data_IF_353195181119
#
_entry.id   IF_353195181119
#
_cell.length_a   1.000
_cell.length_b   1.000
_cell.length_c   1.000
_cell.angle_alpha   90.00
_cell.angle_beta   90.00
_cell.angle_gamma   90.00
#
_symmetry.space_group_name_H-M   'P 1'
#
loop_
_entity.id
_entity.type
_entity.pdbx_description
1 polymer ?
#
# COMPACT_ATOMS: atom_id res chain seq x y z
N UNK A 1 -1.36 5.00 -0.75
CA UNK A 1 -2.26 3.90 -1.73
C UNK A 1 -1.98 4.34 -2.88
N UNK A 2 -1.48 4.53 -3.95
CA UNK A 2 -1.60 5.34 -5.30
C UNK A 2 -3.03 4.91 -6.08
N UNK A 3 -3.74 6.22 -6.13
CA UNK A 3 -4.48 6.67 -7.13
C UNK A 3 -3.81 6.26 -8.42
N UNK A 4 -4.91 5.65 -9.05
CA UNK A 4 -4.88 4.71 -10.47
C UNK A 4 -5.52 6.24 -11.12
N UNK A 5 -4.65 6.35 -12.09
CA UNK A 5 -3.84 7.30 -13.03
C UNK A 5 -5.92 7.60 -14.15
N UNK A 6 -6.55 8.26 -14.52
CA UNK A 6 -7.47 8.29 -15.95
C UNK A 6 -6.69 7.42 -16.76
N UNK A 7 -7.71 7.05 -17.84
CA UNK A 7 -7.74 6.37 -18.91
C UNK A 7 -6.53 7.03 -20.01
N UNK A 8 -6.97 8.38 -20.10
CA UNK A 8 -6.16 9.13 -20.81
C UNK A 8 -5.33 10.13 -20.20
N UNK A 9 -4.95 9.79 -18.86
CA UNK A 9 -3.68 10.49 -18.29
C UNK A 9 -2.25 11.07 -18.67
N UNK A 10 -1.90 10.32 -20.21
CA UNK A 10 -0.72 9.79 -21.05
C UNK A 10 -0.01 8.98 -20.47
N UNK A 11 1.37 8.82 -21.04
CA UNK A 11 2.20 7.66 -20.81
C UNK A 11 2.58 7.98 -19.89
N UNK A 12 3.66 8.88 -19.36
CA UNK A 12 4.13 8.96 -18.36
C UNK A 12 3.68 9.26 -16.68
N UNK A 13 2.57 9.43 -16.58
CA UNK A 13 1.48 8.98 -15.72
C UNK A 13 1.60 8.07 -15.62
N UNK A 14 1.22 6.83 -16.31
CA UNK A 14 0.79 5.63 -16.32
C UNK A 14 2.06 4.79 -16.06
N UNK A 15 3.06 5.29 -16.89
CA UNK A 15 4.61 4.49 -16.32
C UNK A 15 5.26 4.79 -15.28
N UNK A 16 4.69 5.99 -14.31
CA UNK A 16 4.93 6.11 -12.53
C UNK A 16 4.18 5.11 -12.10
N UNK A 17 3.07 5.15 -12.46
CA UNK A 17 1.64 4.19 -11.64
C UNK A 17 1.90 2.75 -11.87
N UNK A 18 2.67 2.22 -12.80
CA UNK A 18 3.11 0.94 -13.13
C UNK A 18 4.26 0.62 -12.65
N UNK A 19 5.48 1.26 -12.98
CA UNK A 19 6.93 1.17 -12.42
C UNK A 19 7.57 1.77 -10.99
N UNK A 20 7.01 2.89 -10.79
CA UNK A 20 7.82 3.47 -9.24
C UNK A 20 6.74 2.88 -7.89
N UNK A 21 7.12 2.95 -7.01
CA UNK A 21 6.81 2.43 -5.83
C UNK A 21 8.49 3.19 -4.70
N UNK A 22 8.01 4.16 -3.79
CA UNK A 22 8.77 4.81 -2.64
C UNK A 22 9.14 2.96 -2.02
N UNK A 23 10.23 3.28 -1.74
CA UNK A 23 11.16 1.73 -1.17
C UNK A 23 12.45 2.15 -0.16
N UNK A 24 11.37 3.17 1.17
CA UNK A 24 12.10 3.68 2.38
C UNK A 24 12.71 2.87 3.29
N UNK A 25 14.19 2.80 3.96
CA UNK A 25 14.65 2.50 4.36
C UNK A 25 14.29 3.19 6.42
N UNK A 26 13.62 1.89 6.50
CA UNK A 26 13.02 2.03 8.37
C UNK A 26 10.89 2.27 8.15
N UNK A 27 10.41 3.05 8.71
CA UNK A 27 9.15 2.97 8.70
C UNK A 27 8.41 3.31 7.72
N UNK A 28 7.94 2.59 6.81
CA UNK A 28 6.73 1.76 5.56
C UNK A 28 5.55 1.57 6.53
N UNK A 29 3.80 1.61 5.07
CA UNK A 29 3.07 1.06 4.88
C UNK A 29 3.35 0.52 4.01
N UNK A 30 3.04 -1.11 4.57
CA UNK A 30 2.65 -1.79 3.25
C UNK A 30 0.93 -2.35 3.09
N UNK A 31 0.85 -3.54 2.17
CA UNK A 31 -0.07 -4.33 2.09
C UNK A 31 -0.03 -5.66 1.99
N UNK A 32 -0.63 -6.20 2.81
CA UNK A 32 -0.44 -7.77 2.87
C UNK A 32 -1.50 -8.37 2.90
N UNK A 33 -1.51 -9.51 2.34
CA UNK A 33 -2.78 -10.47 2.30
C UNK A 33 -2.94 -11.85 3.23
N UNK A 34 -4.20 -12.13 3.85
CA UNK A 34 -4.04 -12.86 4.66
C UNK A 34 -4.06 -14.48 3.99
N UNK A 35 -3.53 -14.77 2.88
CA UNK A 35 -4.25 -15.48 1.75
C UNK A 35 -4.18 -16.72 2.75
N UNK A 36 -3.37 -17.60 3.38
CA UNK A 36 -3.71 -18.85 4.30
C UNK A 36 -4.89 -18.63 5.77
N UNK A 37 -5.68 -17.65 5.50
CA UNK A 37 -5.97 -17.59 6.53
C UNK A 37 -7.82 -16.83 5.97
N UNK A 38 -8.22 -15.64 5.77
CA UNK A 38 -9.29 -14.72 5.82
C UNK A 38 -9.69 -14.46 4.54
N UNK A 39 -7.98 -14.01 3.48
CA UNK A 39 -8.01 -14.07 2.45
C UNK A 39 -8.06 -12.04 2.38
N UNK A 40 -8.13 -11.53 3.59
CA UNK A 40 -8.51 -10.08 3.91
C UNK A 40 -7.03 -9.21 3.57
N UNK A 41 -7.26 -7.90 2.85
CA UNK A 41 -6.32 -7.45 2.76
C UNK A 41 -5.94 -6.34 3.95
N UNK A 42 -4.61 -6.21 3.97
CA UNK A 42 -4.20 -4.95 5.49
C UNK A 42 -3.19 -4.42 5.07
N UNK A 43 -3.46 -3.37 5.62
CA UNK A 43 -2.32 -1.90 5.75
C UNK A 43 -1.51 -2.30 7.02
N UNK A 44 -0.37 -2.38 6.68
CA UNK A 44 0.54 -2.85 8.09
C UNK A 44 1.58 -1.45 8.29
N UNK A 45 2.10 -0.95 9.29
CA UNK A 45 2.58 -0.35 9.53
C UNK A 45 4.17 -1.09 10.12
N UNK A 46 5.02 -1.11 9.35
CA UNK A 46 6.30 -1.92 9.79
C UNK A 46 7.48 -0.83 9.65
N UNK A 47 8.69 -1.51 10.09
CA UNK A 47 10.05 -0.79 10.41
C UNK A 47 10.08 -1.93 9.23
N UNK A 48 11.72 -1.49 7.74
CA UNK A 48 11.95 -2.64 6.84
C UNK A 48 13.35 -2.38 7.45
N UNK A 49 14.03 -2.04 8.56
CA UNK A 49 15.57 -2.61 9.02
C UNK A 49 15.50 -3.50 10.09
N UNK A 50 14.08 -3.16 10.87
CA UNK A 50 14.07 -4.06 12.30
C UNK A 50 13.02 -4.87 12.21
N UNK A 51 12.02 -5.02 11.40
CA UNK A 51 11.02 -5.75 11.52
C UNK A 51 10.00 -5.66 12.42
N UNK A 52 10.29 -3.86 13.50
CA UNK A 52 8.93 -4.42 14.26
C UNK A 52 7.80 -4.07 13.33
N UNK A 53 6.96 -4.40 13.89
CA UNK A 53 5.19 -3.97 13.61
C UNK A 53 4.31 -3.16 14.66
N UNK A 54 4.40 -2.10 14.04
CA UNK A 54 3.53 -1.34 15.02
C UNK A 54 2.06 -0.83 15.23
N UNK A 55 1.23 -1.18 13.87
CA UNK A 55 0.42 -1.23 13.43
C UNK A 55 -0.36 -2.26 12.43
N UNK A 56 -1.58 -2.89 12.70
CA UNK A 56 -2.29 -3.32 11.37
C UNK A 56 -3.70 -3.02 11.79
N UNK A 57 -4.17 -3.36 10.37
CA UNK A 57 -5.50 -2.48 10.02
C UNK A 57 -5.91 -3.13 9.12
N UNK A 58 -7.84 -3.43 8.93
CA UNK A 58 -8.16 -3.78 7.37
C UNK A 58 -8.13 -2.82 6.79
N UNK A 59 -7.52 -3.18 5.55
CA UNK A 59 -7.60 -2.16 4.26
C UNK A 59 -8.91 -1.81 3.83
N UNK A 60 -10.04 -2.40 4.24
CA UNK A 60 -11.50 -1.60 3.87
C UNK A 60 -11.55 -0.54 4.87
N UNK A 61 -11.02 -0.70 5.95
CA UNK A 61 -11.83 0.49 6.65
C UNK A 61 -10.61 1.56 6.80
N UNK A 62 -9.46 1.50 6.48
CA UNK A 62 -8.13 2.51 5.95
C UNK A 62 -9.66 3.22 4.72
N UNK A 63 -9.65 2.64 3.53
CA UNK A 63 -10.02 3.16 2.56
C UNK A 63 -11.44 4.09 2.53
N UNK A 64 -12.24 4.17 3.68
CA UNK A 64 -13.16 4.82 4.39
C UNK A 64 -12.96 6.09 4.58
N UNK A 65 -11.26 6.45 4.77
CA UNK A 65 -11.06 7.75 5.55
C UNK A 65 -10.37 8.60 4.36
N UNK A 66 -10.99 9.03 3.40
CA UNK A 66 -10.48 9.83 2.00
C UNK A 66 -11.54 10.77 2.06
N UNK A 67 -11.65 11.82 3.05
CA UNK A 67 -12.36 13.13 2.92
C UNK A 67 -11.93 13.91 1.26
#
# INVERSE_FOLDING_TARGET
MLARPAVDAGEAAWDGYVHLRDNPAGQTRDLWQHEAGCGAWLVVTRDTVTHAVFSVQLASDVKGTTA
#
